data_IF_939241405111
#
_entry.id   IF_939241405111
#
_cell.length_a   1.000
_cell.length_b   1.000
_cell.length_c   1.000
_cell.angle_alpha   90.00
_cell.angle_beta   90.00
_cell.angle_gamma   90.00
#
_symmetry.space_group_name_H-M   'P 1'
#
loop_
_entity.id
_entity.type
_entity.pdbx_description
1 polymer ?
#
# COMPACT_ATOMS: atom_id res chain seq x y z
N UNK A 1 -10.22 -32.10 -15.32
CA UNK A 1 -10.20 -30.84 -15.76
C UNK A 1 -9.56 -29.75 -15.14
N UNK A 2 -8.16 -29.33 -15.96
CA UNK A 2 -7.08 -28.61 -15.59
C UNK A 2 -7.40 -26.93 -15.19
N UNK A 3 -7.89 -26.31 -14.11
CA UNK A 3 -7.77 -25.06 -13.45
C UNK A 3 -6.06 -24.71 -13.87
N UNK A 4 -6.16 -24.36 -15.49
CA UNK A 4 -5.27 -23.46 -15.71
C UNK A 4 -4.97 -22.10 -14.70
N UNK A 5 -3.89 -22.21 -14.21
CA UNK A 5 -3.38 -21.17 -13.19
C UNK A 5 -3.32 -19.88 -14.31
N UNK A 6 -3.94 -18.87 -14.26
CA UNK A 6 -3.41 -17.66 -15.07
C UNK A 6 -2.77 -17.21 -14.68
N UNK A 7 -1.46 -16.63 -15.07
CA UNK A 7 -0.21 -16.41 -14.93
C UNK A 7 -0.61 -14.83 -13.65
N UNK A 8 -0.32 -14.11 -12.85
CA UNK A 8 -0.71 -12.98 -12.19
C UNK A 8 0.64 -12.30 -13.04
N UNK A 9 -0.10 -11.32 -13.47
CA UNK A 9 0.49 -10.24 -14.45
C UNK A 9 2.06 -9.71 -13.53
N UNK A 10 3.41 -10.10 -13.89
CA UNK A 10 4.53 -9.24 -13.38
C UNK A 10 4.21 -7.87 -13.27
N UNK A 11 5.00 -7.53 -12.01
CA UNK A 11 5.38 -6.21 -12.06
C UNK A 11 4.79 -5.11 -13.32
N UNK A 12 3.68 -4.51 -12.95
CA UNK A 12 2.59 -3.79 -13.77
C UNK A 12 3.22 -2.47 -14.54
N UNK A 13 3.86 -2.92 -15.93
CA UNK A 13 4.20 -2.09 -17.06
C UNK A 13 3.20 -1.57 -17.19
N UNK A 14 3.09 -0.45 -16.88
CA UNK A 14 2.16 0.86 -17.18
C UNK A 14 0.83 0.56 -18.52
N UNK A 15 -0.07 0.15 -18.47
CA UNK A 15 -0.65 0.06 -19.76
C UNK A 15 -0.13 1.55 -20.97
N UNK A 16 0.11 0.94 -22.07
CA UNK A 16 0.39 1.60 -22.79
C UNK A 16 -0.33 2.50 -23.98
N UNK A 17 -1.24 3.22 -23.39
CA UNK A 17 -2.01 4.53 -23.94
C UNK A 17 -2.01 5.91 -22.82
N UNK A 18 -1.22 6.81 -22.79
CA UNK A 18 -0.95 7.71 -21.80
C UNK A 18 -1.46 8.89 -22.58
N UNK A 19 -3.23 8.90 -22.31
CA UNK A 19 -3.62 10.53 -22.31
C UNK A 19 -2.81 10.86 -21.27
N UNK A 20 -2.52 12.14 -21.68
CA UNK A 20 -2.23 13.54 -20.91
C UNK A 20 -3.38 13.09 -19.67
N UNK A 21 -2.80 13.28 -18.40
CA UNK A 21 -3.91 13.75 -17.06
C UNK A 21 -4.37 15.22 -17.50
N UNK A 22 -5.59 14.76 -16.74
CA UNK A 22 -6.60 15.99 -16.77
C UNK A 22 -6.32 17.18 -16.12
N UNK A 23 -6.45 18.26 -16.53
CA UNK A 23 -6.50 19.56 -15.57
C UNK A 23 -7.07 19.28 -14.73
N UNK A 24 -6.82 20.44 -13.85
CA UNK A 24 -7.71 20.56 -12.26
C UNK A 24 -9.63 21.02 -12.41
N UNK A 25 -8.83 21.94 -13.32
CA UNK A 25 -10.54 22.71 -14.13
C UNK A 25 -11.15 21.15 -14.66
N UNK A 26 -10.90 20.12 -15.35
CA UNK A 26 -11.57 18.82 -15.77
C UNK A 26 -11.75 18.06 -14.62
N UNK A 27 -10.95 17.79 -13.44
CA UNK A 27 -11.13 17.41 -12.45
C UNK A 27 -12.60 17.76 -11.37
N UNK A 28 -12.22 19.15 -11.43
CA UNK A 28 -13.38 19.78 -10.84
C UNK A 28 -15.00 19.57 -11.24
N UNK A 29 -14.74 19.71 -12.83
CA UNK A 29 -16.35 19.33 -13.25
C UNK A 29 -16.44 18.24 -13.04
N UNK A 30 -15.97 16.83 -13.56
CA UNK A 30 -16.02 15.74 -12.90
C UNK A 30 -16.80 15.56 -11.61
N UNK A 31 -16.35 16.26 -10.32
CA UNK A 31 -16.74 15.70 -9.40
C UNK A 31 -18.27 16.46 -9.23
N UNK A 32 -18.24 17.82 -9.59
CA UNK A 32 -19.49 18.67 -10.07
C UNK A 32 -20.39 17.63 -11.04
N UNK A 33 -20.37 17.21 -11.69
CA UNK A 33 -21.00 16.18 -12.32
C UNK A 33 -21.61 15.25 -11.31
N UNK A 34 -20.89 14.32 -10.91
CA UNK A 34 -20.98 13.13 -9.59
C UNK A 34 -22.05 13.78 -8.39
N UNK A 35 -21.64 15.14 -8.09
CA UNK A 35 -22.82 15.79 -7.26
C UNK A 35 -24.12 15.37 -7.84
N UNK A 36 -24.19 16.12 -8.84
CA UNK A 36 -25.78 16.20 -9.77
C UNK A 36 -26.10 15.07 -9.42
N UNK A 37 -25.35 13.94 -10.17
CA UNK A 37 -25.54 12.73 -10.14
C UNK A 37 -26.36 12.07 -8.98
N UNK A 38 -25.99 12.35 -8.06
CA UNK A 38 -26.20 11.80 -6.24
C UNK A 38 -27.34 12.90 -6.37
N UNK A 39 -28.37 13.56 -6.77
CA UNK A 39 -29.37 14.24 -6.83
C UNK A 39 -28.90 15.32 -5.98
N UNK A 40 -27.71 15.99 -5.83
CA UNK A 40 -27.44 16.95 -4.91
C UNK A 40 -27.53 18.44 -5.92
N UNK A 41 -27.76 19.67 -5.18
CA UNK A 41 -27.29 20.45 -5.97
C UNK A 41 -25.96 21.35 -5.74
N UNK A 42 -24.96 21.85 -6.70
CA UNK A 42 -23.67 21.84 -6.34
C UNK A 42 -23.60 23.41 -6.00
N UNK A 43 -24.66 24.36 -6.38
CA UNK A 43 -24.69 25.85 -5.75
C UNK A 43 -25.07 26.02 -4.70
N UNK A 44 -25.29 24.87 -3.68
CA UNK A 44 -25.63 25.09 -2.14
C UNK A 44 -24.44 25.37 -1.12
N UNK A 45 -24.10 26.11 -0.23
CA UNK A 45 -23.18 26.99 0.30
C UNK A 45 -21.94 25.69 1.01
N UNK A 46 -22.30 24.66 1.20
CA UNK A 46 -21.72 23.36 1.58
C UNK A 46 -20.60 23.07 0.29
N UNK A 47 -21.65 23.11 -0.89
CA UNK A 47 -21.05 22.02 -1.68
C UNK A 47 -19.94 23.53 -2.94
N UNK A 48 -20.08 24.34 -2.99
CA UNK A 48 -19.43 25.76 -3.74
C UNK A 48 -18.35 24.77 -4.24
N UNK A 49 -17.53 24.52 -3.12
CA UNK A 49 -15.72 24.86 -3.20
C UNK A 49 -15.72 22.63 -3.14
N UNK A 50 -16.95 21.83 -2.89
CA UNK A 50 -16.01 20.67 -3.08
C UNK A 50 -15.89 19.97 -3.73
N UNK A 51 -16.26 20.67 -5.10
CA UNK A 51 -15.32 20.13 -6.28
C UNK A 51 -13.30 20.28 -6.11
N UNK A 52 -13.38 21.16 -5.60
CA UNK A 52 -12.01 22.09 -5.64
C UNK A 52 -11.00 20.89 -4.71
N UNK A 53 -11.77 20.68 -3.18
CA UNK A 53 -11.67 20.07 -1.95
C UNK A 53 -11.73 18.64 -2.60
N UNK A 54 -12.51 18.26 -3.20
CA UNK A 54 -12.22 16.80 -3.54
C UNK A 54 -11.06 16.19 -4.75
N UNK A 55 -11.20 17.43 -5.63
CA UNK A 55 -9.51 17.21 -6.48
C UNK A 55 -8.17 17.14 -5.44
N UNK A 56 -8.40 18.36 -4.76
CA UNK A 56 -7.02 18.52 -3.98
C UNK A 56 -6.40 17.36 -3.08
N UNK A 57 -7.47 16.71 -2.20
CA UNK A 57 -7.70 15.90 -1.65
C UNK A 57 -7.11 14.59 -2.41
N UNK A 58 -7.77 13.90 -3.84
CA UNK A 58 -7.21 13.22 -4.40
C UNK A 58 -5.44 13.39 -4.83
N UNK A 59 -4.97 14.32 -4.98
CA UNK A 59 -3.61 14.42 -5.24
C UNK A 59 -2.93 14.16 -3.95
N UNK A 60 -3.56 14.63 -2.87
CA UNK A 60 -2.87 14.00 -1.69
C UNK A 60 -3.22 12.03 -1.45
N UNK A 61 -3.88 12.14 -1.25
CA UNK A 61 -4.01 10.40 -1.29
C UNK A 61 -4.01 9.57 -2.39
N UNK A 62 -3.26 10.26 -3.57
CA UNK A 62 -2.62 8.94 -4.83
C UNK A 62 -1.56 9.93 -4.87
N UNK A 63 -0.56 10.50 -3.72
CA UNK A 63 0.65 11.08 -4.30
C UNK A 63 1.94 9.88 -4.16
N UNK A 64 1.28 8.98 -3.83
CA UNK A 64 2.63 7.63 -3.78
C UNK A 64 2.75 7.53 -5.46
N UNK A 65 1.95 7.83 -6.35
CA UNK A 65 1.89 7.41 -7.97
C UNK A 65 3.46 8.52 -8.46
N UNK A 66 3.54 9.82 -7.85
CA UNK A 66 4.64 10.43 -7.77
C UNK A 66 5.77 9.97 -7.64
N UNK A 67 5.93 9.23 -6.50
CA UNK A 67 7.11 8.74 -5.93
C UNK A 67 7.45 7.49 -6.28
N UNK A 68 9.15 8.00 -5.98
CA UNK A 68 10.02 6.65 -6.41
C UNK A 68 10.41 5.59 -5.22
N UNK A 69 10.16 5.04 -4.86
CA UNK A 69 10.96 3.78 -4.46
C UNK A 69 12.46 4.23 -4.27
N UNK A 70 12.76 4.03 -5.35
CA UNK A 70 14.69 3.89 -5.26
C UNK A 70 14.92 4.96 -4.26
N UNK A 71 13.83 5.90 -4.47
CA UNK A 71 14.71 7.30 -4.16
C UNK A 71 14.65 7.98 -2.79
N UNK A 72 13.73 7.09 -2.35
CA UNK A 72 13.01 6.92 -0.88
C UNK A 72 14.53 5.81 0.02
N UNK A 73 14.40 4.62 -0.91
CA UNK A 73 15.40 3.92 -0.20
C UNK A 73 16.49 3.68 -0.39
N UNK A 74 17.37 4.47 -1.22
CA UNK A 74 18.77 4.84 -1.75
C UNK A 74 19.90 5.02 -0.95
N UNK A 75 19.50 5.75 0.26
CA UNK A 75 20.66 5.37 1.84
C UNK A 75 20.52 4.28 2.35
N UNK A 76 21.55 3.63 2.79
CA UNK A 76 21.45 2.28 3.63
C UNK A 76 22.94 2.61 4.40
N UNK A 77 22.59 2.06 5.47
CA UNK A 77 23.88 1.85 6.44
C UNK A 77 24.37 0.59 6.45
N UNK A 78 25.80 0.72 6.27
CA UNK A 78 26.52 -0.38 6.51
C UNK A 78 27.17 -0.89 7.47
N UNK A 79 27.25 0.24 8.16
CA UNK A 79 27.83 -0.24 9.91
C UNK A 79 26.45 -0.71 10.68
N UNK A 80 26.42 -1.76 11.16
CA UNK A 80 25.54 -2.40 12.19
C UNK A 80 26.15 -3.15 13.00
N UNK A 81 27.28 -3.03 13.27
CA UNK A 81 27.64 -3.86 14.91
C UNK A 81 27.78 -5.35 14.55
N UNK A 82 27.63 -5.85 13.33
CA UNK A 82 27.36 -7.41 13.09
C UNK A 82 26.18 -7.26 13.73
N UNK A 83 24.78 -6.65 13.72
CA UNK A 83 23.90 -7.22 14.13
C UNK A 83 23.11 -7.86 12.92
N UNK A 84 22.84 -9.20 13.21
CA UNK A 84 22.45 -10.58 11.99
C UNK A 84 20.88 -11.26 12.09
N UNK A 85 20.57 -10.01 12.86
CA UNK A 85 19.03 -10.99 13.29
C UNK A 85 17.64 -10.19 12.93
N UNK A 86 16.54 -10.74 13.11
CA UNK A 86 15.25 -9.84 12.81
C UNK A 86 14.73 -8.15 12.93
N UNK A 87 15.50 -7.48 11.95
CA UNK A 87 14.76 -6.33 12.16
C UNK A 87 13.36 -6.54 11.59
N UNK A 88 12.52 -5.67 12.87
CA UNK A 88 11.13 -6.08 12.37
C UNK A 88 10.23 -4.20 12.87
N UNK A 89 9.68 -3.58 12.10
CA UNK A 89 8.65 -2.49 12.34
C UNK A 89 7.42 -2.92 12.11
N UNK A 90 6.87 -2.75 13.39
CA UNK A 90 5.20 -3.39 13.32
C UNK A 90 4.45 -1.96 13.70
N UNK A 91 3.31 -2.45 13.34
CA UNK A 91 2.11 -1.69 13.97
C UNK A 91 2.40 -0.25 13.09
N UNK A 92 2.80 0.09 11.93
CA UNK A 92 3.19 1.15 11.14
C UNK A 92 1.73 1.44 10.67
N UNK A 93 0.61 2.52 11.10
CA UNK A 93 -0.92 2.60 10.31
C UNK A 93 -0.36 3.34 8.88
N UNK A 94 -1.42 3.07 8.07
CA UNK A 94 -1.70 3.47 6.62
C UNK A 94 -2.71 3.41 5.82
N UNK A 95 -3.28 4.42 5.58
CA UNK A 95 -4.48 4.66 4.31
C UNK A 95 -4.09 4.13 3.26
N UNK A 96 -5.17 3.51 2.37
CA UNK A 96 -5.04 3.90 1.00
C UNK A 96 -6.37 3.61 0.69
N UNK A 97 -6.79 3.01 -0.63
CA UNK A 97 -8.03 3.37 -1.51
C UNK A 97 -7.92 1.76 -2.73
N UNK A 98 -9.30 1.11 -2.43
CA UNK A 98 -9.20 0.17 -3.30
C UNK A 98 -9.57 0.82 -4.21
N UNK A 99 -9.09 -0.21 -5.77
CA UNK A 99 -9.24 0.14 -6.84
C UNK A 99 -10.46 0.24 -7.47
N UNK A 100 -11.22 -0.75 -6.88
CA UNK A 100 -12.47 -1.17 -7.81
C UNK A 100 -13.39 -0.29 -7.31
N UNK A 101 -13.34 0.53 -5.79
CA UNK A 101 -14.26 1.25 -5.87
C UNK A 101 -13.89 2.87 -5.12
N UNK A 102 -12.69 3.07 -5.13
CA UNK A 102 -12.34 4.45 -4.83
C UNK A 102 -12.52 4.99 -3.63
N UNK A 103 -12.86 3.60 -2.64
CA UNK A 103 -13.08 3.57 -1.21
C UNK A 103 -11.82 3.21 -0.07
N UNK A 104 -11.94 3.97 1.16
CA UNK A 104 -10.52 4.10 1.90
C UNK A 104 -10.69 2.21 2.50
N UNK A 105 -9.13 2.12 1.90
CA UNK A 105 -8.69 0.92 2.73
C UNK A 105 -7.84 1.16 4.14
N UNK A 106 -8.02 0.34 5.36
CA UNK A 106 -7.16 1.40 6.82
C UNK A 106 -6.70 0.18 7.32
N UNK A 107 -5.55 0.14 7.73
CA UNK A 107 -4.84 -0.67 8.39
C UNK A 107 -3.55 -0.30 8.74
N UNK A 108 -2.94 -1.79 9.46
CA UNK A 108 -1.43 -1.67 9.78
C UNK A 108 -0.53 -2.65 8.72
N UNK A 109 0.78 -2.18 8.44
CA UNK A 109 1.60 -2.92 8.13
C UNK A 109 2.64 -3.01 8.72
N UNK A 110 3.21 -4.36 8.69
CA UNK A 110 4.30 -4.83 9.84
C UNK A 110 5.15 -5.56 8.46
N UNK A 111 7.04 -4.98 9.14
CA UNK A 111 7.55 -5.38 8.13
C UNK A 111 8.85 -5.47 8.68
N UNK A 112 8.93 -6.53 8.12
CA UNK A 112 10.36 -7.31 8.72
C UNK A 112 11.16 -7.80 7.34
N UNK A 113 12.73 -7.96 8.07
CA UNK A 113 13.71 -8.21 6.85
C UNK A 113 15.04 -8.79 7.93
N UNK A 114 15.81 -9.89 7.39
CA UNK A 114 16.95 -10.41 7.64
C UNK A 114 18.24 -9.63 7.18
N UNK A 115 18.64 -8.99 7.90
CA UNK A 115 19.72 -8.18 7.28
C UNK A 115 20.90 -8.80 6.34
N UNK A 116 21.65 -8.39 5.96
CA UNK A 116 23.05 -9.26 5.05
C UNK A 116 24.39 -7.93 4.72
N UNK A 117 24.25 -7.77 6.01
CA UNK A 117 25.52 -6.81 6.37
C UNK A 117 24.94 -5.19 5.93
N UNK A 118 23.68 -5.33 5.51
CA UNK A 118 23.41 -3.98 5.13
C UNK A 118 22.29 -3.20 6.15
N UNK A 119 21.75 -2.36 6.64
CA UNK A 119 20.56 -2.25 7.50
C UNK A 119 19.94 -1.17 6.75
N UNK A 120 18.33 -0.79 6.95
CA UNK A 120 17.39 -0.06 6.56
C UNK A 120 16.81 1.51 7.28
N UNK A 121 17.24 2.54 7.14
CA UNK A 121 16.63 3.71 8.45
C UNK A 121 15.20 3.23 8.46
N UNK A 122 15.04 3.17 9.68
CA UNK A 122 13.64 2.93 10.19
C UNK A 122 12.31 3.44 9.36
N UNK A 123 12.71 4.55 9.60
CA UNK A 123 11.68 5.46 8.94
C UNK A 123 11.71 5.35 7.23
N UNK A 124 12.61 4.89 6.56
CA UNK A 124 12.47 4.67 5.12
C UNK A 124 11.45 3.39 5.22
N UNK A 125 11.42 2.35 6.04
CA UNK A 125 10.66 1.31 5.93
C UNK A 125 8.82 2.07 5.92
N UNK A 126 8.55 2.70 6.62
CA UNK A 126 7.52 3.31 7.04
C UNK A 126 7.03 4.30 5.67
N UNK A 127 7.96 4.75 4.99
CA UNK A 127 7.63 5.30 3.72
C UNK A 127 7.53 4.72 2.41
N UNK A 128 8.07 3.11 2.99
CA UNK A 128 7.76 3.08 1.41
C UNK A 128 6.54 1.79 1.63
N UNK A 129 5.97 1.99 2.31
CA UNK A 129 4.42 1.94 3.02
C UNK A 129 3.54 2.99 2.65
N UNK A 130 4.12 4.15 2.91
CA UNK A 130 2.87 5.51 2.59
C UNK A 130 3.17 5.53 0.99
N UNK A 131 3.95 5.33 0.61
CA UNK A 131 4.26 5.40 -1.23
C UNK A 131 3.28 4.70 -1.81
N UNK A 132 2.93 3.39 -1.90
CA UNK A 132 2.28 2.36 -1.65
C UNK A 132 0.73 2.36 -0.98
N UNK A 133 0.82 2.91 -0.51
CA UNK A 133 -0.68 3.07 0.15
C UNK A 133 -1.30 4.60 -0.11
N UNK A 134 -0.91 5.29 -0.78
CA UNK A 134 -1.02 6.84 -1.09
C UNK A 134 -1.47 6.37 -2.91
N UNK A 135 -1.53 5.23 -3.22
CA UNK A 135 -2.62 4.90 -4.23
C UNK A 135 -4.29 4.12 -4.79
N UNK A 136 -4.34 3.86 -5.41
CA UNK A 136 -5.58 3.10 -5.46
C UNK A 136 -4.77 1.74 -6.01
N UNK A 137 -5.22 0.73 -5.22
CA UNK A 137 -4.90 -0.59 -4.74
C UNK A 137 -5.45 -1.86 -4.49
N UNK A 138 -4.94 -3.02 -4.96
CA UNK A 138 -5.31 -4.31 -3.92
C UNK A 138 -4.70 -4.19 -2.91
N UNK A 139 -4.78 -5.04 -1.72
CA UNK A 139 -4.09 -4.89 -0.48
C UNK A 139 -2.92 -6.59 -0.74
N UNK A 140 -3.28 -6.86 -1.78
CA UNK A 140 -2.18 -8.19 -1.86
C UNK A 140 -1.55 -7.58 -3.13
N UNK A 141 -1.49 -6.95 -3.99
CA UNK A 141 -0.73 -6.03 -4.70
C UNK A 141 0.49 -5.02 -3.71
N UNK A 142 -0.25 -4.24 -2.63
CA UNK A 142 0.35 -3.37 -2.05
C UNK A 142 1.20 -4.48 -1.34
N UNK A 143 0.83 -5.55 -0.76
CA UNK A 143 1.95 -6.29 0.51
C UNK A 143 3.12 -6.75 -0.19
N UNK A 144 2.63 -7.41 -1.72
CA UNK A 144 3.68 -8.16 -2.52
C UNK A 144 4.58 -6.76 -3.53
N UNK A 145 4.50 -5.21 -3.07
CA UNK A 145 5.14 -4.08 -3.81
C UNK A 145 5.65 -3.92 -2.52
N UNK A 146 5.69 -3.82 -0.97
CA UNK A 146 6.36 -3.22 -0.13
C UNK A 146 7.70 -4.57 -0.08
N UNK A 147 7.28 -5.72 0.22
CA UNK A 147 8.28 -6.34 -0.17
C UNK A 147 9.30 -6.76 -0.95
N UNK A 148 8.48 -6.95 -2.07
CA UNK A 148 9.99 -6.70 -3.34
C UNK A 148 10.47 -5.54 -3.67
N UNK A 149 10.21 -4.32 -3.46
CA UNK A 149 10.95 -3.41 -3.13
C UNK A 149 12.13 -3.54 -2.35
N UNK A 150 11.86 -3.85 -1.01
CA UNK A 150 12.80 -3.47 0.04
C UNK A 150 13.78 -4.75 -0.33
N UNK A 151 13.39 -6.16 -0.69
CA UNK A 151 13.88 -7.25 -1.76
C UNK A 151 15.43 -6.79 -2.76
N UNK A 152 14.43 -5.94 -3.52
CA UNK A 152 15.44 -5.17 -4.40
C UNK A 152 16.93 -4.59 -4.32
N UNK A 153 16.37 -3.07 -3.42
CA UNK A 153 16.79 -2.43 -2.84
C UNK A 153 18.12 -2.82 -1.94
N UNK A 154 17.75 -3.51 -0.56
CA UNK A 154 18.28 -4.11 0.24
C UNK A 154 19.02 -5.14 -0.06
N UNK A 155 18.62 -5.59 -0.68
CA UNK A 155 19.29 -7.79 -1.09
C UNK A 155 19.34 -8.41 0.26
N UNK A 156 18.16 -8.27 1.10
CA UNK A 156 18.66 -8.81 2.67
C UNK A 156 18.51 -10.46 2.50
N UNK A 157 19.12 -11.43 3.75
CA UNK A 157 18.69 -12.95 3.61
C UNK A 157 17.18 -13.19 3.37
N UNK A 158 16.53 -12.45 3.65
CA UNK A 158 14.42 -12.49 3.26
C UNK A 158 13.81 -11.46 4.19
N UNK A 159 12.63 -10.91 3.50
CA UNK A 159 11.70 -9.93 3.62
C UNK A 159 10.36 -10.72 4.18
N UNK A 160 9.61 -9.85 5.25
CA UNK A 160 8.67 -10.98 5.86
C UNK A 160 7.64 -9.37 5.84
N UNK A 161 6.24 -9.12 5.31
CA UNK A 161 5.37 -8.26 5.47
C UNK A 161 3.94 -9.08 5.44
N UNK A 162 3.40 -8.42 6.58
CA UNK A 162 2.00 -8.59 6.78
C UNK A 162 1.20 -7.42 6.76
N UNK A 163 0.23 -7.42 6.30
CA UNK A 163 -1.22 -6.14 6.04
C UNK A 163 -2.20 -6.51 6.97
N UNK A 164 -2.73 -5.81 7.69
CA UNK A 164 -4.14 -5.99 8.31
C UNK A 164 -4.54 -4.85 8.29
N UNK A 165 -6.02 -4.70 7.78
CA UNK A 165 -6.89 -3.37 6.94
C UNK A 165 -8.37 -4.13 7.15
N UNK A 166 -9.10 -2.73 7.87
CA UNK A 166 -10.31 -3.14 6.80
C UNK A 166 -10.57 -1.95 5.83
N UNK A 167 -11.55 -2.57 5.11
CA UNK A 167 -11.94 -2.17 3.59
C UNK A 167 -13.19 -1.28 3.99
N UNK A 168 -13.15 -0.31 3.56
CA UNK A 168 -14.28 0.34 3.64
C UNK A 168 -15.42 0.16 2.57
N UNK A 169 -14.89 -0.21 1.50
CA UNK A 169 -16.20 -1.21 0.54
C UNK A 169 -17.00 -2.34 0.59
N UNK A 170 -16.36 -2.81 2.38
CA UNK A 170 -17.16 -3.85 2.57
C UNK A 170 -17.90 -3.68 4.20
N UNK A 171 -17.44 -2.61 4.33
CA UNK A 171 -17.99 -1.99 6.05
C UNK A 171 -19.07 -1.51 6.21
N UNK A 172 -19.04 -0.04 4.98
CA UNK A 172 -19.82 0.71 4.76
C UNK A 172 -21.06 0.96 3.49
N UNK A 173 -20.87 -0.38 2.44
CA UNK A 173 -21.41 -0.51 1.97
C UNK A 173 -21.69 -2.11 1.48
N UNK A 174 -22.53 -2.28 0.33
CA UNK A 174 -22.62 -3.88 -0.10
C UNK A 174 -23.23 -4.84 1.43
N UNK A 175 -21.98 -5.38 1.45
CA UNK A 175 -22.48 -6.86 2.87
C UNK A 175 -22.10 -6.38 3.88
N UNK A 176 -21.69 -4.82 4.37
CA UNK A 176 -22.19 -4.23 5.63
C UNK A 176 -21.73 -5.24 6.62
N UNK A 177 -20.23 -5.55 6.46
CA UNK A 177 -19.30 -6.35 7.60
C UNK A 177 -18.42 -5.17 8.35
N UNK A 178 -18.76 -4.75 8.85
CA UNK A 178 -18.00 -4.14 9.77
C UNK A 178 -17.21 -4.02 10.96
N UNK A 179 -15.73 -4.01 10.76
CA UNK A 179 -15.15 -5.01 11.82
C UNK A 179 -14.35 -5.83 11.30
N UNK A 180 -14.35 -6.30 9.99
CA UNK A 180 -13.82 -7.53 9.62
C UNK A 180 -12.82 -6.80 9.03
N UNK A 181 -11.49 -7.25 9.50
CA UNK A 181 -10.33 -7.21 8.53
C UNK A 181 -10.32 -8.32 7.40
N UNK A 182 -9.17 -7.64 6.84
CA UNK A 182 -8.53 -8.64 6.02
C UNK A 182 -6.97 -8.82 6.43
N UNK A 183 -6.33 -10.30 6.36
CA UNK A 183 -4.84 -10.11 6.39
C UNK A 183 -3.93 -10.84 5.21
N UNK A 184 -3.55 -9.86 4.78
CA UNK A 184 -2.32 -10.55 3.64
C UNK A 184 -0.61 -10.74 4.18
N UNK A 185 -0.29 -11.28 3.89
CA UNK A 185 1.21 -11.79 4.15
C UNK A 185 2.07 -12.10 2.88
N UNK A 186 3.33 -11.61 2.29
CA UNK A 186 4.33 -11.50 1.47
C UNK A 186 5.53 -12.18 2.19
N UNK A 187 6.44 -13.07 1.37
CA UNK A 187 7.69 -13.94 2.59
C UNK A 187 8.36 -13.88 1.17
N UNK A 188 9.94 -13.56 1.34
CA UNK A 188 10.80 -14.09 0.09
C UNK A 188 11.98 -14.70 1.13
N UNK A 189 13.01 -14.69 0.44
CA UNK A 189 14.71 -15.37 0.96
C UNK A 189 13.90 -16.48 1.98
N UNK A 190 14.71 -15.99 3.52
CA UNK A 190 14.85 -16.99 4.56
C UNK A 190 13.38 -17.42 5.14
N UNK A 191 12.65 -16.12 5.28
CA UNK A 191 10.95 -15.84 5.69
C UNK A 191 10.50 -16.88 4.78
N UNK A 192 10.61 -17.73 3.51
CA UNK A 192 9.52 -18.19 2.40
C UNK A 192 10.19 -19.72 2.79
N UNK A 193 11.75 -19.51 2.74
CA UNK A 193 11.67 -21.11 2.70
C UNK A 193 11.92 -21.74 4.10
N UNK A 194 12.01 -21.17 5.44
CA UNK A 194 12.05 -21.60 6.71
C UNK A 194 10.72 -21.53 7.37
N UNK A 195 10.00 -22.55 7.76
CA UNK A 195 8.78 -22.38 8.58
C UNK A 195 9.05 -21.99 9.41
N UNK A 196 10.44 -21.87 10.64
CA UNK A 196 10.51 -21.71 12.08
C UNK A 196 10.12 -20.10 11.90
N UNK A 197 11.13 -19.63 10.66
CA UNK A 197 10.88 -17.69 10.70
C UNK A 197 9.66 -16.96 10.71
N UNK A 198 8.81 -17.94 9.82
CA UNK A 198 7.19 -17.57 9.55
C UNK A 198 6.59 -17.34 11.02
N UNK A 199 7.14 -18.73 11.50
CA UNK A 199 6.28 -18.55 12.88
C UNK A 199 6.62 -17.70 13.75
N UNK A 200 8.25 -17.56 14.08
CA UNK A 200 8.64 -16.34 14.53
C UNK A 200 8.13 -14.90 14.64
N UNK A 201 8.40 -14.87 12.69
CA UNK A 201 7.53 -12.91 12.75
C UNK A 201 6.07 -13.27 13.03
N UNK A 202 5.09 -14.20 12.58
CA UNK A 202 3.58 -14.73 13.17
C UNK A 202 4.09 -14.54 14.66
N UNK A 203 4.15 -14.65 15.69
CA UNK A 203 4.85 -15.07 17.14
C UNK A 203 4.92 -13.04 17.29
N UNK A 204 6.14 -12.96 16.68
CA UNK A 204 6.64 -11.05 17.36
C UNK A 204 5.09 -10.04 16.73
N UNK A 205 4.78 -10.45 15.77
CA UNK A 205 3.35 -9.47 15.35
C UNK A 205 2.57 -9.68 16.10
N UNK A 206 2.12 -10.74 17.01
CA UNK A 206 1.02 -10.96 17.37
C UNK A 206 0.38 -10.87 19.11
N UNK A 207 2.18 -11.31 19.51
CA UNK A 207 2.05 -11.14 21.01
C UNK A 207 2.25 -9.34 21.35
N UNK A 208 1.13 -9.42 22.65
CA UNK A 208 1.47 -8.01 23.20
C UNK A 208 1.80 -8.99 24.75
#
# INVERSE_FOLDING_TARGET
MDAIVKNFPGAGTKPDVAEARPSQAEAEEAVRVLLRWAGENPAREGLLDTPKRVAKAYRELFAGYELNVQDVLGTTFEEVGGYDDVVLVRDIPFFSHCEHHMVPIVGKAHVAYLPAGRVLGLSKIARVVEIFGRRLQTQENMTAQIARSIEETLKPRGVAVMIDAEHMCMSMRGVNKQGSTTLTTSFTGTFKNDPAEQVRFMTMVRNR
#
